data_IF_366792750435
#
_entry.id   IF_366792750435
#
_cell.length_a   1.000
_cell.length_b   1.000
_cell.length_c   1.000
_cell.angle_alpha   90.00
_cell.angle_beta   90.00
_cell.angle_gamma   90.00
#
_symmetry.space_group_name_H-M   'P 1'
#
loop_
_entity.id
_entity.type
_entity.pdbx_description
1 polymer ?
#
# COMPACT_ATOMS: atom_id res chain seq x y z
N UNK A 1 -29.27 7.67 4.83
CA UNK A 1 -29.12 6.67 5.93
C UNK A 1 -27.75 7.10 6.43
N UNK A 2 -27.77 7.39 7.53
CA UNK A 2 -26.22 7.67 8.21
C UNK A 2 -24.95 6.60 7.72
N UNK A 3 -23.84 6.91 7.37
CA UNK A 3 -22.54 5.22 7.31
C UNK A 3 -22.23 5.33 8.72
N UNK A 4 -22.54 4.30 9.23
CA UNK A 4 -22.65 3.89 10.22
C UNK A 4 -20.92 3.65 10.44
N UNK A 5 -20.61 4.19 11.42
CA UNK A 5 -18.90 4.13 11.55
C UNK A 5 -18.24 3.07 11.62
N UNK A 6 -17.06 2.52 11.78
CA UNK A 6 -16.23 1.53 11.72
C UNK A 6 -15.92 1.04 12.88
N UNK A 7 -15.94 1.53 14.06
CA UNK A 7 -15.97 1.82 15.33
C UNK A 7 -17.52 1.46 15.71
N UNK A 8 -18.17 2.04 16.10
CA UNK A 8 -19.86 1.74 16.04
C UNK A 8 -20.49 0.20 15.47
N UNK A 9 -19.64 0.19 13.98
CA UNK A 9 -19.96 -1.63 13.79
C UNK A 9 -19.40 -2.70 14.62
N UNK A 10 -18.10 -1.79 14.66
CA UNK A 10 -17.17 -3.36 15.19
C UNK A 10 -17.84 -3.45 17.09
N UNK A 11 -18.60 -2.60 17.46
CA UNK A 11 -19.51 -2.93 18.62
C UNK A 11 -20.47 -3.16 18.71
N UNK A 12 -21.50 -3.02 17.57
CA UNK A 12 -22.51 -3.78 17.07
C UNK A 12 -22.36 -5.32 16.62
N UNK A 13 -21.17 -5.76 16.13
CA UNK A 13 -21.19 -6.84 15.70
C UNK A 13 -19.85 -7.84 17.12
N UNK A 14 -20.34 -7.41 17.93
CA UNK A 14 -19.43 -7.68 19.56
C UNK A 14 -17.82 -8.04 19.26
N UNK A 15 -17.01 -6.91 17.93
CA UNK A 15 -15.72 -7.26 18.28
C UNK A 15 -15.36 -6.42 18.89
N UNK A 16 -15.28 -5.76 19.52
CA UNK A 16 -15.09 -4.67 20.02
C UNK A 16 -15.88 -3.83 21.34
N UNK A 17 -15.49 -2.96 22.25
CA UNK A 17 -16.67 -2.87 23.44
C UNK A 17 -16.62 -0.96 22.87
N UNK A 18 -17.39 -0.33 23.69
CA UNK A 18 -17.12 0.91 23.40
C UNK A 18 -16.16 1.72 23.63
N UNK A 19 -15.10 1.26 25.06
CA UNK A 19 -14.31 1.84 25.53
C UNK A 19 -13.05 1.32 25.19
N UNK A 20 -13.21 0.10 24.19
CA UNK A 20 -12.13 -0.02 23.35
C UNK A 20 -12.00 0.89 21.79
N UNK A 21 -13.10 0.95 21.78
CA UNK A 21 -13.61 2.04 20.84
C UNK A 21 -12.49 3.14 21.08
N UNK A 22 -13.30 3.76 22.46
CA UNK A 22 -12.76 5.22 22.66
C UNK A 22 -10.97 5.37 22.85
N UNK A 23 -10.67 4.21 23.36
CA UNK A 23 -9.11 3.97 23.55
C UNK A 23 -8.58 3.56 22.40
N UNK A 24 -8.90 3.30 21.59
CA UNK A 24 -8.04 3.07 20.15
C UNK A 24 -8.39 4.58 19.36
N UNK A 25 -9.45 4.95 19.82
CA UNK A 25 -9.41 6.75 19.02
C UNK A 25 -8.46 7.77 19.67
N UNK A 26 -8.35 7.56 21.07
CA UNK A 26 -7.20 8.31 21.66
C UNK A 26 -5.78 8.07 20.79
N UNK A 27 -5.29 6.35 21.18
CA UNK A 27 -4.30 6.39 20.58
C UNK A 27 -4.05 6.71 18.97
N UNK A 28 -5.21 6.76 18.07
CA UNK A 28 -5.13 7.38 16.66
C UNK A 28 -4.93 8.63 16.73
N UNK A 29 -5.28 9.44 17.93
CA UNK A 29 -5.23 10.69 17.94
C UNK A 29 -3.66 11.22 18.01
N UNK A 30 -3.47 10.72 18.76
CA UNK A 30 -1.85 11.03 19.29
C UNK A 30 -1.03 10.43 18.47
N UNK A 31 -0.98 9.11 18.07
CA UNK A 31 -0.14 8.83 17.37
C UNK A 31 -0.29 9.05 15.57
N UNK A 32 -1.68 9.64 15.11
CA UNK A 32 -1.57 10.34 13.83
C UNK A 32 -2.08 9.04 13.03
N UNK A 33 -2.56 7.72 13.54
CA UNK A 33 -2.50 6.46 12.57
C UNK A 33 -3.77 6.19 12.21
N UNK A 34 -4.17 5.17 11.58
CA UNK A 34 -5.86 4.58 11.11
C UNK A 34 -5.81 3.99 11.98
N UNK A 35 -7.68 4.00 12.48
CA UNK A 35 -8.18 3.46 13.48
C UNK A 35 -7.98 1.70 13.99
N UNK A 36 -7.57 1.31 12.59
CA UNK A 36 -7.43 -0.51 12.24
C UNK A 36 -5.67 -0.52 13.00
N UNK A 37 -5.39 0.47 12.53
CA UNK A 37 -3.99 0.04 13.10
C UNK A 37 -3.85 0.57 14.58
N UNK A 38 -4.39 1.54 15.20
CA UNK A 38 -4.31 1.26 16.69
C UNK A 38 -5.47 0.20 17.22
N UNK A 39 -5.94 -0.39 16.72
CA UNK A 39 -6.82 -1.73 17.08
C UNK A 39 -5.90 -2.80 17.37
N UNK A 40 -5.20 -3.08 16.14
CA UNK A 40 -4.15 -4.14 15.87
C UNK A 40 -2.82 -3.79 16.72
N UNK A 41 -2.51 -2.26 17.32
CA UNK A 41 -1.22 -2.00 18.02
C UNK A 41 -1.39 -2.09 19.69
N UNK A 42 -2.66 -1.97 19.93
CA UNK A 42 -3.31 -2.48 21.37
C UNK A 42 -3.75 -3.55 21.27
N UNK A 43 -3.43 -4.38 20.73
CA UNK A 43 -4.17 -6.00 20.75
C UNK A 43 -5.22 -6.15 20.96
N UNK A 44 -6.39 -4.84 20.55
CA UNK A 44 -7.67 -5.17 20.77
C UNK A 44 -8.07 -6.56 20.05
N UNK A 45 -7.46 -6.58 18.85
CA UNK A 45 -8.05 -7.71 17.77
C UNK A 45 -6.89 -8.36 17.08
N UNK A 46 -6.70 -9.54 16.96
CA UNK A 46 -5.90 -9.91 15.95
C UNK A 46 -6.16 -9.36 14.55
N UNK A 47 -4.99 -9.63 13.56
CA UNK A 47 -5.19 -8.87 12.46
C UNK A 47 -5.79 -9.61 11.55
N UNK A 48 -5.59 -10.69 11.70
CA UNK A 48 -6.69 -11.23 10.37
C UNK A 48 -8.31 -11.44 10.41
N UNK A 49 -8.57 -11.48 11.43
CA UNK A 49 -9.80 -11.24 12.20
C UNK A 49 -10.39 -9.90 11.74
N UNK A 50 -9.95 -9.35 12.26
CA UNK A 50 -10.01 -7.65 11.79
C UNK A 50 -9.82 -7.01 9.76
N UNK A 51 -9.03 -7.57 9.25
CA UNK A 51 -9.16 -7.80 8.18
C UNK A 51 -10.36 -8.27 6.95
N UNK A 52 -10.82 -9.35 7.74
CA UNK A 52 -12.08 -10.35 7.51
C UNK A 52 -13.38 -9.24 7.65
N UNK A 53 -13.11 -8.81 8.67
CA UNK A 53 -14.61 -7.86 9.18
C UNK A 53 -14.27 -6.53 8.89
N UNK A 54 -13.54 -5.92 8.38
CA UNK A 54 -13.28 -5.02 7.51
C UNK A 54 -13.71 -4.91 5.68
N UNK A 55 -13.32 -6.65 5.28
CA UNK A 55 -13.33 -6.79 3.76
C UNK A 55 -14.74 -6.93 3.90
N UNK A 56 -15.42 -7.50 4.86
CA UNK A 56 -17.03 -7.91 4.72
C UNK A 56 -18.04 -6.43 4.69
N UNK A 57 -17.21 -5.55 5.90
CA UNK A 57 -18.11 -4.64 5.60
C UNK A 57 -18.11 -3.56 4.51
N UNK A 58 -16.74 -3.59 3.58
CA UNK A 58 -16.46 -3.16 2.81
C UNK A 58 -17.30 -3.59 1.36
N UNK A 59 -17.40 -5.14 1.16
CA UNK A 59 -17.73 -5.58 0.13
C UNK A 59 -16.42 -5.82 -0.88
N UNK A 60 -15.60 -5.99 0.20
CA UNK A 60 -14.20 -6.42 -0.74
C UNK A 60 -13.60 -7.62 -0.64
N UNK A 61 -12.80 -8.29 -1.38
CA UNK A 61 -11.49 -9.41 -0.47
C UNK A 61 -10.21 -8.42 -0.19
N UNK A 62 -9.97 -9.32 0.86
CA UNK A 62 -8.85 -8.87 1.40
C UNK A 62 -7.74 -9.88 1.12
N UNK A 63 -6.11 -9.55 1.44
CA UNK A 63 -5.07 -10.13 1.40
C UNK A 63 -4.03 -10.02 2.32
N UNK A 64 -3.89 -11.75 2.81
CA UNK A 64 -2.94 -11.88 3.77
C UNK A 64 -1.46 -11.23 3.64
N UNK A 65 -0.57 -10.47 4.49
CA UNK A 65 0.72 -10.61 4.80
C UNK A 65 1.12 -11.37 3.62
N UNK A 66 1.37 -12.47 3.92
CA UNK A 66 2.21 -13.33 3.69
C UNK A 66 1.94 -14.05 2.18
N UNK A 67 0.55 -13.43 1.76
CA UNK A 67 0.25 -13.46 0.29
C UNK A 67 0.73 -12.15 -0.44
N UNK A 68 0.04 -11.19 -0.09
CA UNK A 68 1.22 -9.56 -0.69
C UNK A 68 2.59 -9.50 -0.93
N UNK A 69 2.98 -10.39 0.41
CA UNK A 69 4.68 -10.45 0.11
C UNK A 69 5.56 -11.33 -0.82
N UNK A 70 4.66 -12.61 -1.70
CA UNK A 70 4.98 -13.15 -2.91
C UNK A 70 4.60 -12.55 -3.86
N UNK A 71 4.06 -11.31 -4.02
CA UNK A 71 3.88 -10.58 -5.59
C UNK A 71 5.23 -10.82 -6.10
N UNK A 72 5.19 -11.34 -7.14
CA UNK A 72 6.14 -11.40 -8.07
C UNK A 72 6.44 -9.67 -8.71
N UNK A 73 7.45 -10.08 -8.38
CA UNK A 73 8.55 -8.08 -9.69
C UNK A 73 8.14 -8.21 -10.73
N UNK A 74 7.95 -9.24 -11.49
CA UNK A 74 7.40 -8.82 -12.67
C UNK A 74 5.69 -8.33 -12.75
N UNK A 75 5.25 -8.87 -11.68
CA UNK A 75 3.64 -8.18 -11.53
C UNK A 75 3.68 -6.83 -11.41
N UNK A 76 4.62 -6.71 -10.31
CA UNK A 76 4.34 -4.97 -9.91
C UNK A 76 5.25 -4.08 -11.33
N UNK A 77 6.28 -4.17 -11.95
CA UNK A 77 6.69 -3.76 -12.25
C UNK A 77 5.70 -3.38 -14.08
N UNK A 78 4.68 -4.19 -14.00
CA UNK A 78 3.77 -3.73 -15.24
C UNK A 78 3.01 -2.68 -14.96
N UNK A 79 3.44 -1.94 -13.71
CA UNK A 79 2.85 -0.64 -13.46
C UNK A 79 4.00 0.31 -13.43
N UNK A 80 3.82 1.93 -13.50
CA UNK A 80 5.32 2.36 -13.04
C UNK A 80 5.44 2.91 -12.28
N UNK A 81 6.47 2.91 -11.04
CA UNK A 81 6.73 2.82 -10.13
C UNK A 81 6.15 4.49 -9.41
N UNK A 82 6.04 5.38 -9.97
CA UNK A 82 5.59 6.93 -9.71
C UNK A 82 4.11 6.53 -8.95
N UNK A 83 3.44 5.69 -10.03
CA UNK A 83 1.87 5.54 -10.06
C UNK A 83 1.92 4.79 -9.17
N UNK A 84 2.47 3.70 -8.75
CA UNK A 84 2.58 2.87 -7.36
C UNK A 84 3.16 3.53 -6.41
N UNK A 85 3.87 4.32 -5.72
CA UNK A 85 4.38 4.97 -4.99
C UNK A 85 3.23 5.83 -4.35
N UNK A 86 2.57 7.29 -5.67
CA UNK A 86 1.41 7.80 -5.35
C UNK A 86 0.51 7.73 -4.68
N UNK A 87 -0.65 6.94 -5.63
CA UNK A 87 -1.53 6.10 -5.16
C UNK A 87 -1.51 4.97 -3.76
N UNK A 88 -0.31 4.72 -3.52
CA UNK A 88 0.26 3.86 -2.30
C UNK A 88 -0.59 2.16 -2.59
N UNK A 89 -0.72 1.81 -3.57
CA UNK A 89 -1.04 0.38 -4.24
C UNK A 89 -0.35 -0.56 -4.34
N UNK A 90 -0.60 -1.47 -4.85
CA UNK A 90 0.25 -2.96 -4.84
C UNK A 90 -0.72 -4.12 -5.85
N UNK A 91 0.20 -3.50 -7.21
CA UNK A 91 -0.88 -4.74 -8.16
C UNK A 91 -0.27 -6.59 -7.85
N UNK A 92 -1.69 -7.10 -7.88
CA UNK A 92 -1.55 -8.84 -7.39
C UNK A 92 -1.44 -9.68 -8.22
N UNK A 93 -2.24 -9.04 -9.22
CA UNK A 93 -2.30 -9.90 -10.86
C UNK A 93 -3.54 -8.92 -12.00
N UNK A 94 -2.78 -9.38 -12.97
CA UNK A 94 -3.95 -9.11 -14.09
C UNK A 94 -4.57 -10.13 -14.93
N UNK A 95 -5.99 -9.56 -14.77
CA UNK A 95 -6.37 -10.64 -16.00
C UNK A 95 -7.49 -10.12 -17.26
N UNK A 96 -7.02 -10.80 -18.41
CA UNK A 96 -8.23 -10.06 -19.31
C UNK A 96 -9.28 -11.41 -20.00
N UNK A 97 -10.26 -10.41 -20.35
CA UNK A 97 -11.50 -11.12 -20.69
C UNK A 97 -11.73 -10.64 -21.74
N UNK A 98 -11.74 -11.24 -22.59
CA UNK A 98 -11.76 -10.56 -24.05
C UNK A 98 -11.02 -9.68 -24.53
N UNK A 99 -11.68 -8.49 -24.90
CA UNK A 99 -10.97 -6.78 -25.08
C UNK A 99 -10.56 -6.62 -23.55
N UNK A 100 -11.47 -6.73 -22.52
CA UNK A 100 -10.92 -5.96 -21.22
C UNK A 100 -9.95 -6.41 -20.43
N UNK A 101 -9.35 -5.52 -19.97
CA UNK A 101 -8.49 -5.95 -18.88
C UNK A 101 -8.69 -5.60 -17.80
N UNK A 102 -8.38 -6.18 -16.53
CA UNK A 102 -8.82 -5.96 -14.83
C UNK A 102 -7.10 -5.96 -14.57
N UNK A 103 -7.19 -5.49 -13.32
CA UNK A 103 -6.13 -5.23 -12.65
C UNK A 103 -6.82 -5.47 -10.85
N UNK A 104 -6.21 -6.05 -10.48
CA UNK A 104 -6.55 -6.50 -8.87
C UNK A 104 -5.30 -5.59 -7.88
N UNK A 105 -5.73 -4.76 -7.52
CA UNK A 105 -5.30 -3.80 -6.71
C UNK A 105 -5.21 -4.30 -4.51
N UNK A 106 -4.40 -4.16 -4.38
CA UNK A 106 -4.20 -4.04 -3.03
C UNK A 106 -4.26 -2.76 -2.66
N UNK A 107 -4.94 -1.76 -1.73
CA UNK A 107 -4.98 -1.13 -0.73
C UNK A 107 -5.27 -0.93 0.15
N UNK A 108 -5.11 0.09 1.07
CA UNK A 108 -5.66 0.25 2.14
C UNK A 108 -7.15 1.07 2.51
N UNK A 109 -7.06 1.53 0.79
CA UNK A 109 -8.28 3.13 1.52
C UNK A 109 -9.41 2.39 -0.03
N UNK A 110 -10.22 1.17 -0.10
CA UNK A 110 -10.91 0.42 -0.92
C UNK A 110 -12.10 1.23 -1.26
N UNK A 111 -12.67 1.83 -0.42
CA UNK A 111 -13.61 2.82 -0.52
C UNK A 111 -13.40 4.16 -1.04
N UNK A 112 -11.80 4.52 -1.29
CA UNK A 112 -11.92 5.55 -1.90
C UNK A 112 -11.97 5.80 -2.75
N UNK A 113 -13.05 5.98 -3.80
CA UNK A 113 -13.43 6.00 -5.40
C UNK A 113 -12.85 7.02 -5.95
N UNK A 114 -12.06 7.97 -5.25
CA UNK A 114 -11.18 9.04 -6.50
C UNK A 114 -9.87 7.96 -6.52
N UNK A 115 -9.22 7.14 -5.72
CA UNK A 115 -8.57 6.82 -5.83
C UNK A 115 -8.45 5.68 -6.77
N UNK A 116 -9.63 4.90 -6.74
CA UNK A 116 -10.08 3.40 -7.76
C UNK A 116 -9.85 4.03 -9.25
N UNK A 117 -10.77 5.14 -8.99
CA UNK A 117 -10.92 5.55 -10.38
C UNK A 117 -9.61 6.84 -11.33
N UNK A 118 -8.39 7.11 -10.42
CA UNK A 118 -7.62 7.68 -10.59
C UNK A 118 -6.50 6.62 -11.12
N UNK A 119 -6.46 5.75 -10.45
CA UNK A 119 -6.41 3.85 -10.88
C UNK A 119 -6.34 3.42 -12.06
N UNK A 120 -7.61 3.44 -11.90
CA UNK A 120 -8.03 2.74 -13.52
C UNK A 120 -7.70 3.83 -14.59
N UNK A 121 -7.81 4.99 -14.61
CA UNK A 121 -7.58 6.01 -15.52
C UNK A 121 -5.80 5.85 -15.81
N UNK A 122 -4.87 5.80 -14.84
CA UNK A 122 -3.52 5.67 -15.14
C UNK A 122 -3.18 4.38 -15.58
N UNK A 123 -4.11 3.46 -15.48
CA UNK A 123 -3.63 1.87 -16.07
C UNK A 123 -4.76 1.89 -17.22
N UNK A 124 -5.78 2.36 -17.75
CA UNK A 124 -6.44 1.83 -18.67
C UNK A 124 -7.51 0.51 -18.27
N UNK A 125 -6.86 0.05 -17.02
CA UNK A 125 -7.34 -1.43 -16.65
C UNK A 125 -8.70 -0.79 -15.60
N UNK A 126 -10.04 -2.21 -15.98
CA UNK A 126 -11.01 -2.03 -14.97
C UNK A 126 -10.54 -2.08 -13.27
N UNK A 127 -10.29 -1.03 -12.46
CA UNK A 127 -9.58 -1.96 -11.26
C UNK A 127 -10.73 -2.67 -10.21
N UNK A 128 -9.60 -3.63 -9.64
CA UNK A 128 -10.57 -4.74 -8.94
C UNK A 128 -10.22 -4.40 -7.30
N UNK A 129 -10.42 -3.80 -6.53
CA UNK A 129 -9.85 -3.65 -5.05
C UNK A 129 -9.58 -4.93 -4.35
N UNK A 130 -8.86 -4.90 -3.54
CA UNK A 130 -8.11 -5.92 -2.35
C UNK A 130 -7.81 -4.64 -1.27
N UNK A 131 -8.41 -5.64 -0.18
CA UNK A 131 -7.53 -5.00 0.92
C UNK A 131 -6.87 -5.22 1.52
N UNK A 132 -5.98 -4.41 1.60
CA UNK A 132 -4.65 -4.92 2.67
C UNK A 132 -4.44 -3.92 3.66
N UNK A 133 -3.67 -4.29 4.32
CA UNK A 133 -2.76 -2.98 5.39
C UNK A 133 -1.90 -2.27 5.01
N UNK A 134 -2.21 -0.82 5.74
CA UNK A 134 -1.38 0.32 4.71
C UNK A 134 0.37 -0.11 4.78
N UNK A 135 0.73 -0.53 6.32
CA UNK A 135 1.83 -1.07 6.39
C UNK A 135 2.48 -2.28 5.57
N UNK A 136 1.61 -3.08 5.03
CA UNK A 136 2.02 -4.31 4.18
C UNK A 136 2.34 -3.82 3.02
N UNK A 137 1.25 -2.59 2.46
CA UNK A 137 1.51 -2.12 1.37
C UNK A 137 2.95 -1.52 1.11
N UNK A 138 3.11 -0.92 1.65
CA UNK A 138 4.40 0.21 2.11
C UNK A 138 5.61 -0.80 1.96
N UNK A 139 5.51 -1.95 2.81
CA UNK A 139 6.47 -2.78 2.88
C UNK A 139 7.15 -3.52 1.73
N UNK A 140 5.85 -4.17 0.85
CA UNK A 140 5.98 -4.34 -0.28
C UNK A 140 6.48 -3.52 -1.60
N UNK A 141 5.95 -2.22 -1.38
CA UNK A 141 6.46 -1.38 -1.92
C UNK A 141 7.68 -1.24 -2.12
N UNK A 142 8.36 -1.05 -0.76
CA UNK A 142 9.56 -0.63 -0.39
C UNK A 142 10.59 -1.98 -1.03
N UNK A 143 10.27 -3.46 -0.76
CA UNK A 143 11.26 -4.66 -1.37
C UNK A 143 11.06 -4.44 -2.29
N UNK A 144 10.14 -3.90 -3.65
CA UNK A 144 10.13 -3.74 -4.77
C UNK A 144 11.16 -2.82 -5.63
N UNK A 145 11.56 -1.87 -4.34
CA UNK A 145 12.42 -0.81 -4.90
C UNK A 145 11.23 1.08 -5.25
N UNK A 146 9.76 0.24 -5.37
CA UNK A 146 9.04 1.45 -5.73
C UNK A 146 9.32 2.40 -4.34
N UNK A 147 9.19 2.53 -3.32
CA UNK A 147 9.56 3.32 -1.94
C UNK A 147 10.90 3.65 -1.20
N UNK A 148 11.21 4.35 -1.39
CA UNK A 148 13.00 4.40 -0.69
C UNK A 148 13.97 3.89 -1.79
N UNK A 149 13.94 4.32 -2.72
CA UNK A 149 15.41 4.39 -3.43
C UNK A 149 15.53 5.84 -3.62
N UNK A 150 16.62 6.01 -2.83
CA UNK A 150 17.63 7.19 -3.90
C UNK A 150 17.25 6.78 -5.33
N UNK A 151 17.37 7.41 -6.51
CA UNK A 151 18.15 6.93 -7.37
C UNK A 151 19.67 7.35 -7.83
N UNK A 152 20.31 6.25 -7.28
CA UNK A 152 21.84 6.46 -7.39
C UNK A 152 22.02 6.30 -9.30
N UNK A 153 21.63 7.20 -9.71
CA UNK A 153 22.24 7.09 -11.45
C UNK A 153 23.75 6.33 -10.99
N UNK A 154 24.10 5.41 -11.70
CA UNK A 154 25.54 5.11 -11.44
C UNK A 154 25.95 5.80 -12.25
N UNK A 155 26.95 6.70 -11.29
CA UNK A 155 27.83 7.47 -11.93
C UNK A 155 28.68 6.84 -13.14
N UNK A 156 28.86 7.26 -14.19
CA UNK A 156 29.60 7.12 -15.33
C UNK A 156 30.94 7.74 -14.96
N UNK A 157 32.34 7.17 -14.19
CA UNK A 157 33.01 7.88 -13.89
C UNK A 157 33.92 8.33 -15.52
N UNK A 158 34.39 9.03 -15.53
CA UNK A 158 34.82 9.58 -16.54
C UNK A 158 36.45 8.63 -16.81
N UNK A 159 36.55 8.53 -18.19
CA UNK A 159 37.54 7.28 -18.15
C UNK A 159 38.73 8.29 -17.62
N UNK A 160 39.63 7.08 -17.25
CA UNK A 160 40.62 7.52 -16.31
C UNK A 160 41.89 8.13 -16.59
N UNK A 161 41.55 8.65 -18.01
CA UNK A 161 42.61 9.70 -18.75
C UNK A 161 42.63 11.31 -18.40
N UNK A 162 41.83 11.11 -17.91
CA UNK A 162 41.45 12.80 -17.53
C UNK A 162 42.05 13.33 -16.12
N UNK A 163 42.73 12.47 -15.21
CA UNK A 163 43.33 12.28 -13.70
C UNK A 163 44.54 12.24 -14.15
N UNK A 164 45.04 13.52 -14.70
CA UNK A 164 46.74 13.38 -15.06
C UNK A 164 46.74 14.59 -14.41
N UNK A 165 47.39 14.90 -12.75
CA UNK A 165 47.65 15.78 -12.52
C UNK A 165 49.00 16.32 -13.30
N UNK A 166 48.92 18.15 -13.72
CA UNK A 166 49.54 18.46 -14.02
C UNK A 166 50.63 18.77 -13.63
N UNK A 167 51.67 17.97 -13.23
CA UNK A 167 52.60 17.73 -12.59
C UNK A 167 53.62 19.46 -13.74
N UNK A 168 53.60 20.51 -13.38
CA UNK A 168 54.80 21.84 -13.65
C UNK A 168 55.86 21.32 -12.96
N UNK A 169 57.33 21.43 -14.35
CA UNK A 169 58.03 20.80 -13.80
C UNK A 169 58.83 22.23 -13.15
N UNK A 170 59.07 22.90 -11.98
CA UNK A 170 59.51 23.62 -11.13
C UNK A 170 60.96 23.52 -11.28
N UNK A 171 61.57 24.96 -11.88
CA UNK A 171 62.83 25.59 -12.16
C UNK A 171 63.82 25.02 -10.93
#
# INVERSE_FOLDING_TARGET
MGRMRLGEWLVHHGALTPEQVETALAYQARWKCKFGQAVLELNMMPREPFLRLLAGHLKVAFIRPEQIDKVPAATVRKLRADVLARLRVVPLRFEQVGARGSVYLATHQPENLQLLDEASFVTGLTVVPVLAMAEDIERTLRRHGVLGGRHLEPIELPPEEEFRPSLSPGR
#
